data_IF_319378172515
#
_entry.id   IF_319378172515
#
_cell.length_a   1.000
_cell.length_b   1.000
_cell.length_c   1.000
_cell.angle_alpha   90.00
_cell.angle_beta   90.00
_cell.angle_gamma   90.00
#
_symmetry.space_group_name_H-M   'P 1'
#
loop_
_entity.id
_entity.type
_entity.pdbx_description
1 polymer ?
#
# COMPACT_ATOMS: atom_id res chain seq x y z
N UNK A 1 15.75 8.39 -24.13
CA UNK A 1 16.38 9.10 -25.22
C UNK A 1 17.42 10.43 -24.69
N UNK A 2 17.61 10.18 -23.86
CA UNK A 2 18.66 11.63 -22.80
C UNK A 2 19.64 10.92 -22.02
N UNK A 3 19.83 9.66 -22.22
CA UNK A 3 20.65 9.27 -21.49
C UNK A 3 22.07 9.86 -20.95
N UNK A 4 22.82 9.93 -19.84
CA UNK A 4 23.80 11.28 -20.04
C UNK A 4 23.89 12.54 -19.93
N UNK A 5 23.14 13.06 -20.03
CA UNK A 5 22.66 14.68 -20.42
C UNK A 5 21.77 15.61 -19.03
N UNK A 6 22.09 16.45 -19.05
CA UNK A 6 21.50 17.43 -17.34
C UNK A 6 20.11 17.62 -18.26
N UNK A 7 19.12 17.74 -17.62
CA UNK A 7 17.62 17.72 -17.43
C UNK A 7 17.59 19.37 -16.69
N UNK A 8 16.30 20.32 -17.14
CA UNK A 8 15.43 21.28 -16.69
C UNK A 8 14.34 19.96 -16.00
N UNK A 9 13.80 20.87 -15.06
CA UNK A 9 12.74 20.63 -14.82
C UNK A 9 11.49 20.39 -16.10
N UNK A 10 11.26 20.89 -16.97
CA UNK A 10 10.17 21.08 -17.95
C UNK A 10 10.58 19.95 -18.56
N UNK A 11 12.03 19.65 -19.15
CA UNK A 11 12.67 18.12 -20.39
C UNK A 11 12.07 17.45 -19.26
N UNK A 12 12.25 17.28 -18.10
CA UNK A 12 11.73 15.67 -17.06
C UNK A 12 10.68 15.79 -17.43
N UNK A 13 9.72 16.78 -16.89
CA UNK A 13 8.04 16.68 -17.48
C UNK A 13 7.95 16.31 -18.41
N UNK A 14 8.25 16.56 -19.50
CA UNK A 14 8.08 16.53 -20.81
C UNK A 14 7.98 14.64 -21.50
N UNK A 15 9.62 14.45 -20.48
CA UNK A 15 9.57 12.72 -20.57
C UNK A 15 9.23 11.79 -19.79
N UNK A 16 8.41 12.29 -18.97
CA UNK A 16 7.14 11.79 -17.84
C UNK A 16 8.11 10.99 -16.47
N UNK A 17 9.36 11.71 -16.81
CA UNK A 17 10.01 11.41 -15.13
C UNK A 17 9.60 11.46 -14.36
N UNK A 18 9.18 13.15 -13.96
CA UNK A 18 8.84 12.95 -12.82
C UNK A 18 7.06 13.89 -12.96
N UNK A 19 6.52 14.02 -11.66
CA UNK A 19 4.73 13.82 -11.75
C UNK A 19 4.40 15.27 -11.88
N UNK A 20 5.73 16.26 -11.35
CA UNK A 20 5.32 17.79 -12.01
C UNK A 20 6.80 18.91 -11.88
N UNK A 21 6.57 19.93 -12.33
CA UNK A 21 7.72 20.77 -12.63
C UNK A 21 7.40 22.25 -12.08
N UNK A 22 6.24 22.71 -10.75
CA UNK A 22 6.11 23.62 -10.49
C UNK A 22 6.96 24.76 -10.53
N UNK A 23 6.86 25.95 -10.71
CA UNK A 23 8.02 27.47 -9.87
C UNK A 23 8.08 27.64 -8.77
N UNK A 24 8.51 28.36 -8.87
CA UNK A 24 9.09 29.21 -7.30
C UNK A 24 8.33 29.86 -6.22
N UNK A 25 7.02 30.33 -7.13
CA UNK A 25 5.79 30.83 -6.68
C UNK A 25 5.05 29.82 -6.16
N UNK A 26 4.54 28.60 -7.22
CA UNK A 26 3.57 27.83 -6.93
C UNK A 26 4.09 26.58 -5.77
N UNK A 27 5.47 26.50 -5.85
CA UNK A 27 6.02 25.10 -5.50
C UNK A 27 6.00 24.69 -3.55
N UNK A 28 5.07 26.07 -2.72
CA UNK A 28 5.04 25.76 -1.38
C UNK A 28 3.86 25.30 -1.53
N UNK A 29 2.98 25.92 -1.91
CA UNK A 29 1.66 25.28 -1.92
C UNK A 29 1.12 24.23 -2.27
N UNK A 30 1.80 23.64 -3.53
CA UNK A 30 1.37 22.45 -4.40
C UNK A 30 2.06 21.35 -2.92
N UNK A 31 3.29 21.56 -3.14
CA UNK A 31 3.35 20.56 -2.25
C UNK A 31 3.41 20.16 -1.19
N UNK A 32 2.78 21.59 -0.20
CA UNK A 32 2.35 21.27 1.55
C UNK A 32 1.23 20.84 0.96
N UNK A 33 0.09 21.24 -0.07
CA UNK A 33 -1.19 20.69 0.01
C UNK A 33 -1.52 18.93 -0.44
N UNK A 34 -0.55 18.51 -1.24
CA UNK A 34 -0.62 17.08 -1.58
C UNK A 34 0.13 16.55 -0.15
N UNK A 35 0.82 16.87 0.47
CA UNK A 35 1.18 16.31 1.50
C UNK A 35 0.58 16.41 3.16
N UNK A 36 -0.74 17.08 2.99
CA UNK A 36 -1.55 17.50 4.09
C UNK A 36 -2.70 16.66 3.53
N UNK A 37 -3.05 16.54 2.47
CA UNK A 37 -4.17 15.60 1.71
C UNK A 37 -3.31 13.99 1.76
N UNK A 38 -1.96 13.76 1.93
CA UNK A 38 -1.62 12.51 2.40
C UNK A 38 -1.92 12.31 3.71
N UNK A 39 -1.87 12.92 4.60
CA UNK A 39 -1.74 12.78 6.33
C UNK A 39 -3.31 12.83 6.25
N UNK A 40 -4.41 13.31 5.63
CA UNK A 40 -5.82 13.26 5.85
C UNK A 40 -6.56 12.01 5.50
N UNK A 41 -5.99 11.56 4.47
CA UNK A 41 -6.44 10.43 3.86
C UNK A 41 -6.72 8.85 4.96
N UNK A 42 -7.27 8.03 4.91
CA UNK A 42 -7.51 6.77 5.21
C UNK A 42 -6.17 6.06 5.13
N UNK A 43 -4.65 5.60 6.07
CA UNK A 43 -3.65 4.89 5.95
C UNK A 43 -3.69 3.90 5.33
N UNK A 44 -5.10 3.19 5.54
CA UNK A 44 -5.58 1.73 4.76
C UNK A 44 -5.54 1.85 3.14
N UNK A 45 -6.68 2.77 3.09
CA UNK A 45 -7.16 2.82 1.55
C UNK A 45 -5.91 3.55 0.64
N UNK A 46 -4.78 4.03 1.48
CA UNK A 46 -3.71 4.70 0.51
C UNK A 46 -2.81 3.42 0.42
N UNK A 47 -2.51 2.77 1.58
CA UNK A 47 -1.69 1.28 0.98
C UNK A 47 -2.33 0.45 0.37
N UNK A 48 -3.60 0.36 -0.04
CA UNK A 48 -4.62 -0.30 -0.74
C UNK A 48 -3.95 0.26 -2.31
N UNK A 49 -4.10 1.51 -2.21
CA UNK A 49 -3.85 2.21 -3.42
C UNK A 49 -2.56 2.15 -4.20
N UNK A 50 -1.65 2.30 -3.25
CA UNK A 50 0.59 2.46 -3.71
C UNK A 50 0.78 0.87 -3.93
N UNK A 51 -0.19 0.06 -3.19
CA UNK A 51 0.42 -1.44 -3.65
C UNK A 51 -0.27 -1.91 -4.84
N UNK A 52 -1.36 -1.45 -5.52
CA UNK A 52 -1.95 -1.64 -6.94
C UNK A 52 -1.19 -0.35 -7.88
N UNK A 53 -1.13 0.30 -7.85
CA UNK A 53 -0.51 1.62 -8.51
C UNK A 53 1.04 1.02 -8.69
N UNK A 54 1.47 0.93 -7.58
CA UNK A 54 2.95 0.42 -7.92
C UNK A 54 3.49 -0.60 -9.10
N UNK A 55 2.30 -1.99 -8.68
CA UNK A 55 2.74 -3.58 -9.05
C UNK A 55 1.37 -3.41 -10.19
N UNK A 56 0.99 -2.74 -11.11
CA UNK A 56 -0.26 -2.77 -11.55
C UNK A 56 -0.42 -3.76 -12.66
N UNK A 57 0.93 -3.62 -13.33
CA UNK A 57 0.67 -4.69 -15.05
C UNK A 57 1.73 -6.27 -14.58
N UNK A 58 2.58 -5.77 -14.60
CA UNK A 58 3.37 -7.61 -14.26
C UNK A 58 3.36 -8.18 -12.78
N UNK A 59 2.79 -9.72 -12.74
CA UNK A 59 2.93 -10.46 -11.62
C UNK A 59 4.31 -11.42 -11.94
N UNK A 60 5.07 -11.46 -10.51
CA UNK A 60 6.42 -12.78 -10.49
C UNK A 60 5.89 -13.25 -9.36
N UNK A 61 6.79 -14.38 -8.78
CA UNK A 61 6.77 -15.09 -7.40
C UNK A 61 6.90 -14.12 -6.73
N UNK A 62 7.75 -13.31 -6.62
CA UNK A 62 7.87 -12.22 -5.46
C UNK A 62 6.52 -11.25 -5.31
N UNK A 63 6.01 -10.48 -6.30
CA UNK A 63 4.89 -9.92 -5.88
C UNK A 63 3.60 -10.29 -5.83
N UNK A 64 3.47 -11.87 -6.18
CA UNK A 64 2.34 -12.67 -5.86
C UNK A 64 2.48 -12.78 -4.14
N UNK A 65 3.80 -12.94 -3.76
CA UNK A 65 4.24 -13.33 -2.38
C UNK A 65 3.52 -12.01 -1.19
N UNK A 66 3.77 -11.21 -1.94
CA UNK A 66 3.52 -9.48 -1.19
C UNK A 66 1.89 -9.00 -1.86
N UNK A 67 1.62 -9.36 -2.32
CA UNK A 67 0.21 -9.31 -3.06
C UNK A 67 -0.39 -10.27 -2.78
N UNK A 68 -1.23 -11.12 -3.65
CA UNK A 68 -1.92 -11.98 -3.27
C UNK A 68 -2.10 -13.11 -2.06
N UNK A 69 -0.80 -13.68 -1.41
CA UNK A 69 -0.57 -14.04 0.15
C UNK A 69 -0.83 -13.07 0.96
N UNK A 70 -0.19 -12.32 1.26
CA UNK A 70 0.02 -11.27 2.07
C UNK A 70 -1.39 -10.52 2.27
N UNK A 71 -1.82 -10.28 1.05
CA UNK A 71 -3.06 -9.47 1.40
C UNK A 71 -4.27 -10.31 1.92
N UNK A 72 -4.05 -11.50 1.66
CA UNK A 72 -5.50 -12.31 2.05
C UNK A 72 -5.00 -12.66 3.55
N UNK A 73 -3.94 -12.88 3.92
CA UNK A 73 -3.26 -13.32 5.14
C UNK A 73 -3.35 -11.99 6.06
N UNK A 74 -2.84 -10.88 5.52
CA UNK A 74 -3.30 -9.50 6.19
C UNK A 74 -4.96 -9.45 6.77
N UNK A 75 -5.88 -10.08 5.97
CA UNK A 75 -6.91 -10.07 5.62
C UNK A 75 -7.92 -11.35 7.38
N UNK A 76 -7.08 -12.18 7.40
CA UNK A 76 -6.80 -13.32 8.27
C UNK A 76 -6.39 -13.29 9.62
N UNK A 77 -5.40 -12.33 9.74
CA UNK A 77 -5.10 -11.98 11.05
C UNK A 77 -5.74 -10.36 11.91
N UNK A 78 -6.56 -9.79 10.77
CA UNK A 78 -7.31 -8.83 11.84
C UNK A 78 -8.60 -9.12 11.72
N UNK A 79 -8.97 -10.89 12.34
CA UNK A 79 -10.52 -11.31 12.13
C UNK A 79 -10.12 -12.15 13.40
N UNK A 80 -11.30 -12.30 14.28
CA UNK A 80 -11.23 -12.97 15.66
C UNK A 80 -11.03 -14.53 15.42
N UNK A 81 -11.30 -14.73 14.85
CA UNK A 81 -10.66 -16.50 14.82
C UNK A 81 -9.28 -16.96 14.47
N UNK A 82 -8.96 -16.33 14.24
CA UNK A 82 -7.08 -16.37 14.79
C UNK A 82 -6.49 -15.66 15.36
N UNK A 83 -7.13 -14.02 15.93
CA UNK A 83 -6.31 -13.73 17.11
C UNK A 83 -6.89 -13.03 18.10
N UNK A 84 -8.27 -13.46 17.62
CA UNK A 84 -9.25 -12.80 19.07
C UNK A 84 -8.93 -14.28 20.56
N UNK A 85 -9.68 -13.61 21.61
CA UNK A 85 -9.34 -14.40 22.85
C UNK A 85 -9.06 -16.00 22.84
N UNK A 86 -11.11 -16.35 22.43
CA UNK A 86 -10.80 -17.59 21.91
C UNK A 86 -10.22 -17.96 20.51
N UNK A 87 -9.43 -17.55 19.86
CA UNK A 87 -9.26 -17.35 18.14
C UNK A 87 -7.89 -18.66 18.32
N UNK A 88 -7.88 -18.93 17.05
CA UNK A 88 -6.72 -20.36 16.85
C UNK A 88 -5.51 -19.78 17.77
N UNK A 89 -5.02 -18.74 17.41
CA UNK A 89 -3.52 -18.62 18.07
C UNK A 89 -3.18 -18.62 19.42
N UNK A 90 -4.32 -18.01 19.86
CA UNK A 90 -4.49 -17.64 21.59
C UNK A 90 -4.54 -19.03 23.10
N UNK A 91 -5.53 -20.15 21.63
CA UNK A 91 -5.80 -21.67 22.09
C UNK A 91 -4.33 -21.84 22.21
N UNK A 92 -3.59 -22.17 21.58
CA UNK A 92 -2.78 -23.15 20.91
C UNK A 92 -1.62 -23.58 22.49
N UNK A 93 -1.85 -24.69 23.07
CA UNK A 93 -1.07 -25.16 24.12
C UNK A 93 -1.76 -25.25 24.77
N UNK A 94 -3.00 -24.25 25.06
CA UNK A 94 -4.05 -24.49 26.27
C UNK A 94 -4.91 -25.65 26.61
N UNK A 95 -5.10 -26.60 25.61
CA UNK A 95 -5.21 -27.57 25.33
C UNK A 95 -7.50 -27.16 25.46
N UNK A 96 -7.92 -26.35 25.44
CA UNK A 96 -8.77 -25.76 24.60
C UNK A 96 -9.38 -25.72 23.07
N UNK A 97 -10.34 -25.98 23.27
CA UNK A 97 -10.71 -25.75 21.23
C UNK A 97 -11.38 -24.27 20.65
N UNK A 98 -11.02 -24.10 19.77
CA UNK A 98 -11.16 -22.51 19.49
C UNK A 98 -12.66 -22.11 18.73
N UNK A 99 -12.97 -21.54 18.95
CA UNK A 99 -14.79 -20.82 18.80
C UNK A 99 -14.73 -19.79 17.70
N UNK A 100 -14.86 -20.84 16.67
CA UNK A 100 -14.73 -19.92 15.39
C UNK A 100 -16.04 -19.53 15.21
N UNK A 101 -16.31 -18.22 14.05
CA UNK A 101 -17.31 -18.19 13.19
C UNK A 101 -17.30 -19.18 12.05
N UNK A 102 -18.25 -19.44 11.33
CA UNK A 102 -18.54 -20.95 10.34
C UNK A 102 -18.76 -19.79 9.35
N UNK A 103 -19.43 -18.70 9.35
CA UNK A 103 -19.90 -18.61 8.43
C UNK A 103 -18.95 -17.61 7.56
N UNK A 104 -19.16 -18.39 6.04
CA UNK A 104 -18.31 -17.61 4.74
C UNK A 104 -18.13 -16.13 4.34
N UNK A 105 -17.59 -15.67 3.90
CA UNK A 105 -17.03 -14.21 3.34
C UNK A 105 -17.03 -14.01 1.69
#
# INVERSE_FOLDING_TARGET
AAAGRPLDADSALALGLVTAAPDDIDWADEIRIAIEERAAMSPDALTGLEANLRFASRENMNTRIFGRLTAWQNWIFNRPNAVGEKGALKVYGTGQKAGFDQTRV
#
